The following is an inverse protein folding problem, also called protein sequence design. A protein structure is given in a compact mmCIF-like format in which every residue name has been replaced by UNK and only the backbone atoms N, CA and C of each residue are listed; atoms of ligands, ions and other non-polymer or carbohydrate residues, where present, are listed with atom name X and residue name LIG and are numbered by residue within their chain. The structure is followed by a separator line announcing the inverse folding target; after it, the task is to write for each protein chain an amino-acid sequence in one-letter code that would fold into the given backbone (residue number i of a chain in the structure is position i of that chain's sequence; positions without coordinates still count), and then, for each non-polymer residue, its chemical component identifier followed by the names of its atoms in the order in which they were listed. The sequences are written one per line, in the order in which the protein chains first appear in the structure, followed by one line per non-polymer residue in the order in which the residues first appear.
data_IF_855328242001
#
_entry.id   IF_855328242001
#
_cell.length_a   1.000
_cell.length_b   1.000
_cell.length_c   1.000
_cell.angle_alpha   90.00
_cell.angle_beta   90.00
_cell.angle_gamma   90.00
#
_symmetry.space_group_name_H-M   'P 1'
#
loop_
_entity.id
_entity.type
_entity.pdbx_description
1 polymer ?
#
# COMPACT_ATOMS: atom_id res chain seq x y z
N UNK A 1 -29.16 49.41 3.75
CA UNK A 1 -28.58 48.48 2.50
C UNK A 1 -27.21 47.56 2.84
N UNK A 2 -27.29 47.57 4.46
CA UNK A 2 -25.96 46.85 5.11
C UNK A 2 -26.47 45.83 5.81
N UNK A 3 -27.46 45.61 5.59
CA UNK A 3 -27.85 44.22 6.95
C UNK A 3 -27.88 42.80 6.10
N UNK A 4 -28.42 42.42 4.76
CA UNK A 4 -28.61 41.60 3.85
C UNK A 4 -27.21 41.39 3.42
N UNK A 5 -26.08 41.99 3.33
CA UNK A 5 -24.59 41.85 2.96
C UNK A 5 -24.24 40.78 4.02
N UNK A 6 -24.10 41.29 5.02
CA UNK A 6 -23.94 40.42 6.36
C UNK A 6 -23.81 39.06 6.42
N UNK A 7 -25.36 38.73 6.04
CA UNK A 7 -26.52 37.26 6.67
C UNK A 7 -25.57 36.45 5.54
N UNK A 8 -25.38 37.30 4.01
CA UNK A 8 -25.12 36.36 3.03
C UNK A 8 -23.52 35.24 2.95
N UNK A 9 -22.68 36.75 3.43
CA UNK A 9 -21.58 36.15 3.69
C UNK A 9 -21.47 35.65 4.71
N UNK A 10 -22.17 35.12 6.06
CA UNK A 10 -21.71 34.52 7.48
C UNK A 10 -22.47 33.08 6.78
N UNK A 11 -22.96 32.79 6.35
CA UNK A 11 -23.94 32.01 6.45
C UNK A 11 -23.13 31.06 4.39
N UNK A 12 -22.16 31.89 3.91
CA UNK A 12 -21.95 31.25 2.84
C UNK A 12 -20.65 30.65 3.47
N UNK A 13 -20.20 31.29 4.50
CA UNK A 13 -18.46 30.65 5.54
C UNK A 13 -18.90 29.79 6.33
N UNK A 14 -20.17 29.44 6.71
CA UNK A 14 -20.52 28.61 7.78
C UNK A 14 -20.84 27.33 6.86
N UNK A 15 -21.51 27.48 5.84
CA UNK A 15 -21.50 26.16 4.46
C UNK A 15 -20.41 25.56 4.09
N UNK A 16 -19.25 26.62 3.84
CA UNK A 16 -18.03 26.37 3.37
C UNK A 16 -17.27 25.24 4.83
N UNK A 17 -17.50 25.99 5.79
CA UNK A 17 -16.61 25.21 7.32
C UNK A 17 -17.27 24.01 6.95
N UNK A 18 -18.90 23.23 7.13
CA UNK A 18 -19.24 22.67 7.78
C UNK A 18 -19.03 21.76 6.30
N UNK A 19 -19.21 21.72 4.90
CA UNK A 19 -18.11 21.11 3.72
C UNK A 19 -16.88 20.92 4.16
N UNK A 20 -15.95 21.44 4.48
CA UNK A 20 -14.82 21.13 4.99
C UNK A 20 -15.15 19.90 6.13
N UNK A 21 -15.79 19.97 6.72
CA UNK A 21 -15.50 19.29 7.96
C UNK A 21 -16.04 17.63 7.76
N UNK A 22 -16.83 17.95 6.71
CA UNK A 22 -17.28 16.76 6.21
C UNK A 22 -16.76 15.74 5.54
N UNK A 23 -15.59 16.63 4.57
CA UNK A 23 -14.71 16.12 3.64
C UNK A 23 -13.28 15.72 4.97
N UNK A 24 -13.23 16.23 6.20
CA UNK A 24 -12.09 15.57 7.05
C UNK A 24 -12.93 14.50 7.46
N UNK A 25 -14.02 14.41 7.53
CA UNK A 25 -14.72 13.40 8.43
C UNK A 25 -14.18 12.02 7.44
N UNK A 26 -14.76 12.15 6.32
CA UNK A 26 -15.01 10.85 5.53
C UNK A 26 -13.74 10.69 5.36
N UNK A 27 -12.07 11.73 5.28
CA UNK A 27 -11.03 11.17 5.01
C UNK A 27 -10.72 10.24 6.68
N UNK A 28 -10.95 10.56 7.78
CA UNK A 28 -10.62 9.50 8.77
C UNK A 28 -11.85 8.16 8.17
N UNK A 29 -12.91 8.15 7.69
CA UNK A 29 -13.32 7.04 7.45
C UNK A 29 -12.06 6.20 6.33
N UNK A 30 -12.18 6.79 5.20
CA UNK A 30 -11.34 6.35 4.21
C UNK A 30 -9.76 6.18 4.74
N UNK A 31 -9.30 6.58 5.81
CA UNK A 31 -8.34 6.12 6.53
C UNK A 31 -8.36 4.61 7.23
N UNK A 32 -9.62 4.37 8.19
CA UNK A 32 -10.04 2.97 8.57
C UNK A 32 -9.58 1.68 7.10
N UNK A 33 -10.55 2.39 5.89
CA UNK A 33 -10.88 1.60 4.38
C UNK A 33 -9.42 1.06 4.14
N UNK A 34 -8.46 2.04 4.43
CA UNK A 34 -7.09 1.89 4.17
C UNK A 34 -6.24 0.77 5.41
N UNK A 35 -7.05 1.42 6.19
CA UNK A 35 -5.91 0.03 7.16
C UNK A 35 -6.81 -1.17 7.32
N UNK A 36 -8.13 -1.67 7.15
CA UNK A 36 -8.68 -2.72 6.64
C UNK A 36 -7.86 -2.96 5.32
N UNK A 37 -7.91 -2.71 4.28
CA UNK A 37 -7.29 -3.01 3.18
C UNK A 37 -5.43 -3.61 3.35
N UNK A 38 -4.88 -2.66 3.55
CA UNK A 38 -3.65 -3.64 4.25
C UNK A 38 -3.79 -4.39 5.43
N UNK A 39 -4.45 -4.48 6.78
CA UNK A 39 -4.49 -5.90 7.35
C UNK A 39 -5.01 -7.32 6.49
N UNK A 40 -5.98 -6.56 5.51
CA UNK A 40 -6.67 -7.66 4.58
C UNK A 40 -5.56 -8.34 3.83
N UNK A 41 -4.39 -7.43 3.44
CA UNK A 41 -2.67 -7.90 2.72
C UNK A 41 -2.12 -8.65 3.32
N UNK A 42 -1.70 -8.21 4.52
CA UNK A 42 -0.72 -8.72 5.41
C UNK A 42 -1.36 -10.25 6.17
N UNK A 43 -2.35 -9.87 6.78
CA UNK A 43 -3.36 -11.29 7.68
C UNK A 43 -2.52 -12.52 6.42
N UNK A 44 -2.83 -13.17 5.41
CA UNK A 44 -2.49 -14.76 5.05
C UNK A 44 -1.47 -14.86 5.55
N UNK A 45 0.15 -14.08 5.60
CA UNK A 45 1.10 -14.49 5.97
C UNK A 45 1.13 -15.21 7.35
N UNK A 46 -0.23 -14.76 8.25
CA UNK A 46 0.09 -15.52 9.61
C UNK A 46 -1.18 -16.59 9.48
N UNK A 47 -1.45 -17.08 8.32
CA UNK A 47 -2.21 -18.38 8.29
C UNK A 47 -2.12 -19.24 7.26
N UNK A 48 -0.69 -18.95 6.69
CA UNK A 48 -0.32 -20.05 5.31
C UNK A 48 -0.50 -21.31 6.06
N UNK A 49 -0.22 -22.11 6.96
CA UNK A 49 -0.76 -23.90 7.13
C UNK A 49 -2.35 -23.69 7.08
N UNK A 50 -2.93 -22.99 7.59
CA UNK A 50 -4.04 -23.12 7.48
C UNK A 50 -5.17 -22.93 6.28
N UNK A 51 -4.90 -21.82 5.58
CA UNK A 51 -4.68 -21.99 3.68
C UNK A 51 -4.34 -23.19 3.12
N UNK A 52 -3.21 -23.59 3.60
CA UNK A 52 -2.70 -24.55 2.87
C UNK A 52 -3.55 -25.90 3.15
N UNK A 53 -4.24 -25.98 4.14
CA UNK A 53 -4.94 -27.22 4.31
C UNK A 53 -6.14 -27.01 3.61
N UNK A 54 -6.69 -25.43 3.98
CA UNK A 54 -8.17 -25.34 4.26
C UNK A 54 -8.50 -24.96 1.93
N UNK A 55 -7.62 -24.85 1.80
CA UNK A 55 -7.82 -25.02 0.33
C UNK A 55 -7.12 -25.85 -0.67
N UNK A 56 -6.82 -27.20 0.41
CA UNK A 56 -6.18 -27.97 -0.40
C UNK A 56 -4.94 -28.01 -1.49
N UNK A 57 -4.37 -26.93 -1.43
CA UNK A 57 -3.17 -26.87 -2.28
C UNK A 57 -2.05 -26.92 -1.41
N UNK A 58 -0.92 -26.57 -1.85
CA UNK A 58 0.58 -26.29 -1.69
C UNK A 58 0.70 -24.84 -1.14
N UNK A 59 1.98 -24.85 -0.34
CA UNK A 59 2.13 -23.29 0.02
C UNK A 59 2.23 -22.27 -1.28
N UNK A 60 2.97 -22.98 -1.87
CA UNK A 60 2.90 -22.20 -3.42
C UNK A 60 1.43 -22.10 -4.39
N UNK A 61 1.14 -22.81 -4.12
CA UNK A 61 -0.50 -22.35 -4.56
C UNK A 61 -1.06 -21.68 -3.83
N UNK A 62 -1.18 -21.58 -2.44
CA UNK A 62 -1.95 -20.76 -1.50
C UNK A 62 -1.37 -19.08 -2.34
N UNK A 63 0.03 -18.67 -2.36
CA UNK A 63 0.79 -17.85 -2.57
C UNK A 63 0.01 -16.83 -3.93
N UNK A 64 -0.03 -18.47 -5.20
CA UNK A 64 -0.88 -18.13 -6.59
C UNK A 64 -1.81 -17.04 -6.40
N UNK A 65 -2.79 -18.04 -5.38
CA UNK A 65 -4.23 -17.03 -4.88
C UNK A 65 -3.79 -15.50 -4.43
N UNK A 66 -2.87 -15.97 -3.55
CA UNK A 66 -2.70 -13.99 -2.60
C UNK A 66 -2.08 -13.24 -4.08
N UNK A 67 -1.52 -13.62 -4.33
CA UNK A 67 -0.56 -12.88 -6.13
C UNK A 67 -1.60 -12.17 -6.66
N UNK A 68 -2.75 -13.02 -6.65
CA UNK A 68 -4.21 -12.23 -7.34
C UNK A 68 -4.51 -11.31 -7.55
N UNK A 69 -4.25 -10.46 -5.80
CA UNK A 69 -4.33 -9.47 -5.41
C UNK A 69 -3.59 -7.90 -6.26
N UNK A 70 -2.59 -8.65 -6.49
CA UNK A 70 -1.62 -7.71 -6.91
C UNK A 70 -2.05 -7.42 -8.63
N UNK A 71 -2.61 -7.96 -9.00
CA UNK A 71 -2.85 -8.20 -10.42
C UNK A 71 -4.22 -7.06 -10.52
N UNK A 72 -4.94 -7.34 -9.73
CA UNK A 72 -6.08 -6.56 -9.99
C UNK A 72 -6.28 -5.08 -9.10
N UNK A 73 -4.76 -5.26 -8.09
CA UNK A 73 -4.88 -3.83 -7.64
C UNK A 73 -4.32 -2.86 -8.62
N UNK A 74 -3.34 -3.10 -8.96
CA UNK A 74 -2.49 -2.72 -10.43
C UNK A 74 -3.03 -1.89 -11.12
N UNK A 75 -3.88 -2.55 -11.87
CA UNK A 75 -5.06 -2.47 -12.96
C UNK A 75 -6.06 -1.33 -12.90
N UNK A 76 -6.63 -2.24 -11.32
CA UNK A 76 -7.32 -0.99 -11.01
C UNK A 76 -7.41 0.09 -10.47
N UNK A 77 -5.80 0.37 -9.73
CA UNK A 77 -5.27 1.96 -10.02
C UNK A 77 -5.37 2.53 -10.86
N UNK A 78 -5.09 2.79 -11.69
CA UNK A 78 -5.80 3.57 -13.51
C UNK A 78 -6.95 3.73 -13.00
N UNK A 79 -8.26 2.96 -13.02
CA UNK A 79 -9.37 2.82 -12.87
C UNK A 79 -10.10 3.75 -11.58
N UNK A 80 -9.20 3.51 -10.84
CA UNK A 80 -9.61 4.33 -9.25
C UNK A 80 -9.35 5.90 -9.46
N UNK A 81 -8.34 6.25 -9.80
CA UNK A 81 -8.21 7.85 -10.23
C UNK A 81 -9.33 8.36 -11.07
N UNK A 82 -9.50 8.01 -12.25
CA UNK A 82 -10.28 8.58 -12.91
C UNK A 82 -11.65 8.43 -12.86
N UNK A 83 -11.91 7.56 -11.65
CA UNK A 83 -13.87 6.96 -11.18
C UNK A 83 -13.47 8.40 -10.51
N UNK A 84 -12.37 8.55 -9.58
CA UNK A 84 -12.98 9.55 -8.56
C UNK A 84 -12.72 10.93 -9.29
N UNK A 85 -11.69 11.57 -10.43
CA UNK A 85 -12.03 12.59 -11.23
C UNK A 85 -13.32 12.64 -12.20
N UNK A 86 -14.24 11.74 -12.21
CA UNK A 86 -15.46 11.74 -12.92
C UNK A 86 -16.65 11.90 -11.77
N UNK A 87 -16.68 10.72 -10.97
CA UNK A 87 -17.70 10.77 -10.06
C UNK A 87 -17.99 11.04 -8.58
N UNK A 88 -16.53 11.54 -8.32
CA UNK A 88 -16.80 11.96 -6.85
C UNK A 88 -15.93 10.94 -5.95
N UNK A 89 -15.58 11.21 -4.67
CA UNK A 89 -15.02 10.47 -3.50
C UNK A 89 -17.10 9.37 -3.24
N UNK A 90 -17.73 10.24 -3.06
CA UNK A 90 -18.68 9.62 -2.20
C UNK A 90 -19.12 8.35 -3.08
N UNK A 91 -18.91 8.24 -4.40
CA UNK A 91 -19.55 7.30 -5.15
C UNK A 91 -17.98 6.33 -5.31
N UNK A 92 -17.43 6.78 -5.70
CA UNK A 92 -15.93 6.31 -6.15
C UNK A 92 -15.62 4.94 -4.97
N UNK A 93 -15.18 5.80 -3.76
CA UNK A 93 -14.53 5.57 -2.52
C UNK A 93 -15.90 3.93 -1.91
N UNK A 94 -16.44 4.53 -1.94
CA UNK A 94 -17.61 3.38 -1.09
C UNK A 94 -18.05 2.12 -2.20
N UNK A 95 -17.60 2.63 -3.26
CA UNK A 95 -17.82 1.39 -4.69
C UNK A 95 -16.63 0.50 -3.95
N UNK A 96 -15.06 0.74 -3.84
CA UNK A 96 -14.09 0.07 -3.81
C UNK A 96 -14.21 -0.33 -1.76
N UNK A 97 -14.88 -0.06 -1.27
CA UNK A 97 -14.29 -0.96 0.09
C UNK A 97 -15.67 -1.76 0.11
N UNK A 98 -17.22 -1.79 -0.11
CA UNK A 98 -17.89 -2.94 -1.00
C UNK A 98 -17.39 -4.08 -1.51
N UNK A 99 -16.16 -4.00 -2.50
CA UNK A 99 -15.78 -4.60 -3.21
C UNK A 99 -14.81 -5.26 -2.34
N UNK A 100 -13.93 -4.92 -1.74
CA UNK A 100 -13.10 -5.12 -0.58
C UNK A 100 -13.74 -6.26 0.11
N UNK A 101 -14.70 -5.72 0.89
CA UNK A 101 -15.49 -6.42 1.75
C UNK A 101 -16.24 -7.46 0.93
N UNK A 102 -16.69 -7.69 0.17
CA UNK A 102 -17.22 -9.34 -0.77
C UNK A 102 -16.49 -9.86 -1.04
N UNK A 103 -14.84 -9.75 -1.42
CA UNK A 103 -13.43 -9.98 -1.52
C UNK A 103 -13.13 -10.93 -0.34
N UNK A 104 -13.18 -9.88 0.50
CA UNK A 104 -13.35 -10.92 2.34
C UNK A 104 -14.03 -12.01 2.89
N UNK A 105 -15.31 -11.30 2.07
CA UNK A 105 -16.50 -12.63 2.58
C UNK A 105 -16.50 -13.99 1.62
N UNK A 106 -15.93 -13.58 0.09
CA UNK A 106 -15.80 -15.02 -0.27
C UNK A 106 -14.49 -15.69 0.04
N UNK A 107 -13.54 -15.37 0.25
CA UNK A 107 -12.40 -15.70 0.42
C UNK A 107 -11.99 -16.34 2.43
N UNK A 108 -12.93 -16.27 2.67
CA UNK A 108 -13.52 -16.37 4.40
C UNK A 108 -13.60 -18.06 3.88
N UNK A 109 -14.42 -18.66 2.59
CA UNK A 109 -15.18 -19.67 2.20
C UNK A 109 -13.84 -20.87 1.60
N UNK A 110 -13.72 -22.03 2.18
CA UNK A 110 -12.77 -22.94 2.33
C UNK A 110 -13.01 -23.32 0.72
N UNK A 111 -12.49 -22.74 -0.22
CA UNK A 111 -12.16 -23.47 -1.89
C UNK A 111 -11.56 -22.77 -2.73
N UNK A 112 -10.51 -23.49 -3.42
CA UNK A 112 -9.66 -22.60 -4.68
C UNK A 112 -10.53 -21.54 -4.92
N UNK A 113 -11.51 -22.04 -5.31
CA UNK A 113 -11.93 -20.88 -6.78
C UNK A 113 -12.51 -19.46 -6.23
N UNK A 114 -12.93 -19.78 -4.43
CA UNK A 114 -13.36 -18.53 -4.29
C UNK A 114 -11.85 -18.18 -3.81
N UNK A 115 -11.34 -18.39 -3.28
CA UNK A 115 -9.76 -17.93 -3.06
C UNK A 115 -9.73 -16.78 -3.83
N UNK A 116 -9.41 -17.57 -4.89
CA UNK A 116 -9.15 -16.67 -6.17
C UNK A 116 -9.73 -15.43 -6.29
N UNK A 117 -11.14 -15.95 -6.59
CA UNK A 117 -12.76 -14.78 -6.99
C UNK A 117 -12.38 -13.29 -5.49
N UNK A 118 -12.11 -14.29 -4.32
CA UNK A 118 -12.11 -13.07 -2.82
C UNK A 118 -10.45 -12.23 -3.26
N UNK A 119 -9.49 -12.83 -3.45
CA UNK A 119 -8.20 -11.74 -3.63
C UNK A 119 -8.46 -10.83 -5.11
N UNK A 120 -8.77 -11.52 -5.81
CA UNK A 120 -8.98 -10.53 -7.14
C UNK A 120 -10.07 -9.29 -6.53
N UNK A 121 -11.21 -9.49 -6.17
CA UNK A 121 -12.20 -8.33 -5.62
C UNK A 121 -10.97 -7.89 -4.52
N UNK A 122 -10.72 -8.42 -3.76
CA UNK A 122 -9.97 -7.16 -2.62
C UNK A 122 -8.85 -6.50 -3.18
N UNK A 123 -8.04 -6.92 -4.17
CA UNK A 123 -7.09 -6.09 -5.07
C UNK A 123 -7.87 -5.31 -5.96
N UNK A 124 -9.06 -4.99 -6.46
CA UNK A 124 -9.62 -4.59 -6.98
C UNK A 124 -10.34 -3.26 -6.20
N UNK A 125 -11.39 -3.68 -5.14
CA UNK A 125 -11.74 -2.47 -3.90
C UNK A 125 -10.47 -1.80 -3.47
N UNK A 126 -9.36 -2.41 -2.95
CA UNK A 126 -8.32 -1.85 -2.40
C UNK A 126 -7.47 -1.10 -2.70
N UNK A 127 -7.28 -0.80 -4.37
CA UNK A 127 -6.95 0.29 -5.18
C UNK A 127 -7.19 1.61 -5.09
N UNK A 128 -9.19 1.91 -4.79
CA UNK A 128 -9.69 3.13 -4.01
C UNK A 128 -9.24 3.84 -2.63
N UNK A 129 -8.49 2.59 -2.02
CA UNK A 129 -8.13 3.48 -0.64
C UNK A 129 -7.54 4.50 -0.67
N UNK A 130 -6.43 4.38 -1.07
CA UNK A 130 -4.64 5.65 -0.76
C UNK A 130 -5.85 6.43 -1.91
N UNK A 131 -5.78 6.30 -3.07
CA UNK A 131 -6.61 7.40 -3.89
C UNK A 131 -7.71 8.33 -3.42
N UNK A 132 -8.69 7.59 -3.12
CA UNK A 132 -9.78 7.99 -2.21
C UNK A 132 -9.64 8.66 -0.85
N UNK A 133 -8.30 8.26 0.07
CA UNK A 133 -8.02 9.11 0.82
C UNK A 133 -7.39 10.12 0.61
N UNK A 134 -6.26 10.45 -0.13
CA UNK A 134 -5.76 11.20 -0.54
C UNK A 134 -6.69 12.06 -1.28
N UNK A 135 -7.32 12.03 -2.12
CA UNK A 135 -8.40 12.63 -3.00
C UNK A 135 -9.77 13.75 -1.82
N UNK A 136 -9.90 12.72 -0.43
CA UNK A 136 -10.34 13.54 0.21
C UNK A 136 -9.60 14.57 0.82
N UNK A 137 -8.38 14.08 0.99
CA UNK A 137 -7.82 15.22 2.11
C UNK A 137 -7.43 16.34 0.97
N UNK A 138 -7.38 16.39 -0.12
CA UNK A 138 -7.19 17.65 -0.80
C UNK A 138 -8.24 18.56 -0.99
N UNK A 139 -9.92 17.79 -0.62
CA UNK A 139 -11.01 18.82 -0.45
C UNK A 139 -11.13 19.26 1.18
N UNK A 140 -10.30 18.41 1.98
CA UNK A 140 -11.05 18.56 3.51
C UNK A 140 -9.58 19.84 4.06
N UNK A 141 -8.67 19.33 3.68
CA UNK A 141 -7.40 20.32 3.95
C UNK A 141 -6.63 21.10 3.46
N UNK A 142 -6.47 22.61 4.35
CA UNK A 142 -5.90 23.42 3.51
C UNK A 142 -4.11 23.26 3.14
N UNK A 143 -3.94 23.39 1.61
CA UNK A 143 -2.56 23.52 1.19
C UNK A 143 -1.28 22.76 2.40
N UNK A 144 -1.25 23.84 3.70
CA UNK A 144 -0.59 24.10 4.61
C UNK A 144 -0.16 22.76 5.21
N UNK A 145 -1.38 21.83 5.41
CA UNK A 145 -1.94 20.25 6.01
C UNK A 145 -1.72 19.00 5.51
N UNK A 146 -2.04 19.70 3.93
CA UNK A 146 -2.60 18.41 3.20
C UNK A 146 -1.33 17.46 3.18
N UNK A 147 0.04 18.04 3.19
CA UNK A 147 1.35 17.15 3.04
C UNK A 147 1.21 16.07 4.43
N UNK A 148 0.82 16.44 5.37
CA UNK A 148 0.45 16.14 6.86
C UNK A 148 -0.51 14.99 6.89
N UNK A 149 -1.64 15.60 6.05
CA UNK A 149 -2.76 14.37 6.04
C UNK A 149 -1.99 13.13 5.42
N UNK A 150 -1.63 13.54 3.97
CA UNK A 150 -1.67 12.50 3.10
C UNK A 150 -0.46 11.18 3.98
N UNK A 151 0.37 12.08 4.54
CA UNK A 151 1.50 11.03 5.45
C UNK A 151 1.18 10.89 6.36
N UNK A 152 -0.15 10.63 7.01
CA UNK A 152 -0.77 10.27 8.41
C UNK A 152 -1.72 9.17 7.58
N UNK A 153 -2.27 9.20 6.51
CA UNK A 153 -2.97 8.41 5.76
C UNK A 153 -1.96 7.05 5.41
N UNK A 154 -0.59 7.30 4.64
CA UNK A 154 0.43 6.47 4.66
C UNK A 154 0.20 5.30 5.95
N UNK A 155 0.83 6.30 7.39
CA UNK A 155 1.03 5.73 8.42
C UNK A 155 -0.14 4.88 9.18
N UNK A 156 -1.17 4.84 9.02
CA UNK A 156 -2.46 4.63 9.45
C UNK A 156 -2.85 2.90 8.23
N UNK A 157 -2.23 3.42 6.77
CA UNK A 157 -2.27 1.79 6.42
C UNK A 157 -1.24 1.04 6.95
N UNK A 158 -0.29 1.40 7.05
CA UNK A 158 1.30 0.59 7.49
C UNK A 158 0.44 0.31 8.95
N UNK A 159 0.08 0.86 9.22
CA UNK A 159 -0.73 0.60 11.00
C UNK A 159 -1.23 -0.25 11.05
N UNK A 160 -2.42 -0.78 9.50
CA UNK A 160 -3.11 -1.82 9.24
C UNK A 160 -2.13 -3.06 8.82
N UNK A 161 -1.31 -2.82 8.03
CA UNK A 161 -0.59 -3.63 7.92
C UNK A 161 0.55 -4.59 8.62
N UNK A 162 0.78 -3.69 9.63
CA UNK A 162 1.09 -4.25 10.94
C UNK A 162 0.31 -5.71 12.19
N UNK A 163 -1.28 -4.63 11.90
CA UNK A 163 -2.06 -5.49 12.94
C UNK A 163 -2.40 -6.65 12.50
N UNK A 164 -2.62 -6.38 10.98
CA UNK A 164 -2.77 -7.81 10.42
C UNK A 164 -1.54 -9.06 10.35
N UNK A 165 -0.63 -8.94 10.87
CA UNK A 165 0.02 -9.50 11.59
C UNK A 165 -0.12 -9.79 13.20
N UNK A 166 0.48 -8.45 13.58
CA UNK A 166 1.09 -8.62 15.25
C UNK A 166 -0.43 -8.94 16.12
N UNK A 167 -1.78 -8.34 15.34
CA UNK A 167 -2.58 -9.12 16.15
C UNK A 167 -3.53 -10.17 15.74
N UNK A 168 -3.75 -10.35 14.70
CA UNK A 168 -4.55 -11.55 14.03
C UNK A 168 -3.30 -12.79 14.10
N UNK A 169 -2.35 -12.79 14.47
CA UNK A 169 -1.40 -13.87 14.68
C UNK A 169 -1.52 -14.48 16.16
N UNK A 170 -1.45 -13.60 17.14
CA UNK A 170 -1.69 -14.02 18.14
C UNK A 170 -3.30 -14.72 18.49
N UNK A 171 -4.15 -13.91 18.09
CA UNK A 171 -5.42 -14.49 18.05
C UNK A 171 -5.83 -15.86 17.39
N UNK A 172 -5.05 -16.58 16.57
CA UNK A 172 -4.88 -17.61 15.47
C UNK A 172 -4.57 -18.64 16.59
N UNK A 173 -2.98 -18.95 17.62
CA UNK A 173 -2.44 -19.14 18.42
C UNK A 173 -3.77 -19.27 19.34
N UNK A 174 -4.63 -18.65 19.75
CA UNK A 174 -5.48 -18.73 20.61
C UNK A 174 -6.57 -19.60 20.37
N UNK A 175 -6.86 -19.76 19.41
CA UNK A 175 -7.92 -21.07 18.35
C UNK A 175 -9.01 -20.07 17.95
N UNK A 176 -8.52 -18.77 17.40
CA UNK A 176 -9.62 -18.32 16.46
C UNK A 176 -9.61 -18.86 14.87
N UNK A 177 -10.27 -19.14 14.52
CA UNK A 177 -10.41 -20.20 13.10
C UNK A 177 -10.17 -18.69 11.95
N UNK A 178 -9.37 -19.11 11.05
CA UNK A 178 -9.02 -18.08 9.79
C UNK A 178 -9.85 -17.69 9.54
N UNK A 179 -11.26 -17.99 9.30
CA UNK A 179 -12.59 -17.26 8.53
C UNK A 179 -12.93 -16.51 9.12
N UNK A 180 -12.74 -16.58 10.72
CA UNK A 180 -13.42 -15.65 11.78
C UNK A 180 -12.60 -14.08 10.84
N UNK A 181 -11.83 -13.84 10.94
CA UNK A 181 -10.87 -13.31 10.93
C UNK A 181 -11.49 -12.18 9.20
N UNK A 182 -11.45 -13.13 8.30
CA UNK A 182 -12.16 -12.42 7.10
C UNK A 182 -13.74 -11.81 7.11
N UNK A 183 -14.50 -12.73 7.81
CA UNK A 183 -15.67 -11.98 8.24
C UNK A 183 -15.43 -11.11 8.83
N UNK A 184 -14.95 -10.53 9.45
CA UNK A 184 -14.60 -9.12 10.76
C UNK A 184 -14.40 -8.18 9.72
N UNK A 185 -13.11 -8.55 9.18
CA UNK A 185 -12.43 -7.82 7.66
C UNK A 185 -13.44 -7.36 7.29
N UNK A 186 -14.14 -8.07 6.41
CA UNK A 186 -15.71 -8.33 5.72
C UNK A 186 -16.98 -7.12 6.18
N UNK A 187 -17.38 -7.42 7.01
CA UNK A 187 -18.30 -6.57 8.24
C UNK A 187 -17.66 -5.30 8.42
N UNK A 188 -16.63 -4.90 8.92
CA UNK A 188 -16.22 -3.89 9.40
C UNK A 188 -15.92 -3.00 8.11
N UNK A 189 -15.18 -3.43 6.98
CA UNK A 189 -15.26 -2.96 5.53
C UNK A 189 -16.63 -2.28 4.95
N UNK A 190 -18.20 -3.14 5.81
CA UNK A 190 -19.39 -3.21 5.09
C UNK A 190 -19.80 -1.80 5.94
N UNK A 191 -19.48 -1.93 7.00
CA UNK A 191 -19.77 -0.48 7.90
C UNK A 191 -19.03 0.60 7.63
N UNK A 192 -17.80 0.37 7.40
CA UNK A 192 -17.04 1.90 6.96
C UNK A 192 -17.81 2.32 5.71
N UNK A 193 -17.75 1.16 4.82
CA UNK A 193 -18.67 1.76 3.05
C UNK A 193 -19.81 2.15 3.59
N UNK A 194 -20.48 1.94 4.37
CA UNK A 194 -22.08 2.11 4.80
C UNK A 194 -22.03 4.11 5.55
N UNK A 195 -21.23 4.19 6.20
CA UNK A 195 -20.29 5.00 6.74
C UNK A 195 -19.83 6.35 5.71
N UNK A 196 -19.18 5.74 4.92
CA UNK A 196 -18.80 6.57 3.69
C UNK A 196 -20.19 7.41 2.74
N UNK A 197 -20.79 6.56 2.55
CA UNK A 197 -22.15 6.78 1.88
C UNK A 197 -22.83 8.07 2.25
N UNK A 198 -23.04 8.08 3.76
CA UNK A 198 -23.63 8.51 4.74
C UNK A 198 -23.06 9.81 4.56
N UNK A 199 -21.63 9.98 4.47
CA UNK A 199 -21.04 11.00 5.15
C UNK A 199 -20.59 11.93 4.02
N UNK A 200 -19.98 11.08 3.35
CA UNK A 200 -19.19 12.04 2.07
C UNK A 200 -19.53 12.74 1.50
N UNK A 201 -19.56 14.22 1.38
CA UNK A 201 -20.46 14.97 0.49
C UNK A 201 -20.43 14.93 -0.89
N UNK A 202 -21.84 14.96 -1.30
CA UNK A 202 -21.82 15.08 -2.68
C UNK A 202 -20.97 16.11 -3.37
N UNK A 203 -20.04 16.26 -4.26
CA UNK A 203 -19.69 17.54 -5.53
C UNK A 203 -20.54 17.40 -6.40
N UNK A 204 -20.89 19.07 -6.49
CA UNK A 204 -21.46 19.51 -7.67
C UNK A 204 -20.47 19.84 -8.99
N UNK A 205 -20.33 19.12 -9.75
CA UNK A 205 -19.14 19.49 -10.75
C UNK A 205 -19.73 19.66 -12.11
N UNK A 206 -19.12 20.55 -12.89
CA UNK A 206 -19.20 20.82 -14.19
C UNK A 206 -19.40 19.37 -15.11
N UNK A 207 -20.09 18.83 -15.68
CA UNK A 207 -20.51 17.70 -17.11
C UNK A 207 -19.71 18.33 -18.01
N UNK A 208 -17.76 17.32 -17.75
CA UNK A 208 -16.89 17.85 -18.13
C UNK A 208 -17.49 17.24 -19.76
N UNK A 209 -17.31 17.70 -21.09
CA UNK A 209 -17.60 17.23 -22.19
C UNK A 209 -16.71 16.20 -23.36
N UNK A 210 -17.47 15.05 -22.89
CA UNK A 210 -16.16 14.08 -23.29
C UNK A 210 -17.30 12.44 -22.57
N UNK A 211 -17.35 11.71 -22.44
CA UNK A 211 -17.89 11.02 -21.76
C UNK A 211 -17.87 9.31 -22.15
N UNK A 212 -16.64 9.42 -23.11
CA UNK A 212 -15.63 8.40 -23.57
C UNK A 212 -14.81 7.37 -22.33
N UNK A 213 -14.93 6.48 -22.28
CA UNK A 213 -13.20 5.88 -21.64
C UNK A 213 -12.12 6.33 -22.58
N UNK A 214 -12.14 6.77 -23.94
CA UNK A 214 -11.00 7.73 -23.96
C UNK A 214 -10.59 8.60 -23.46
N UNK A 215 -11.51 9.58 -22.86
CA UNK A 215 -11.34 11.05 -22.31
C UNK A 215 -10.66 10.58 -20.66
N UNK A 216 -11.14 9.09 -20.20
CA UNK A 216 -10.36 8.86 -18.73
C UNK A 216 -9.13 8.49 -19.01
N UNK A 217 -8.55 7.76 -20.21
CA UNK A 217 -7.66 7.51 -20.24
C UNK A 217 -6.12 8.60 -21.17
N UNK A 218 -7.02 9.60 -21.46
CA UNK A 218 -6.42 10.36 -21.94
C UNK A 218 -5.17 11.59 -20.96
N UNK A 219 -5.23 11.57 -19.58
CA UNK A 219 -4.49 12.08 -18.95
C UNK A 219 -2.93 10.58 -18.65
N UNK A 220 -3.35 9.66 -18.66
CA UNK A 220 -2.21 8.68 -18.89
C UNK A 220 -1.21 8.74 -19.84
N UNK A 221 -1.45 8.94 -20.99
CA UNK A 221 -0.78 8.79 -22.16
C UNK A 221 -0.04 9.85 -22.02
N UNK A 222 0.13 11.14 -20.95
CA UNK A 222 0.91 12.38 -20.65
C UNK A 222 1.92 11.41 -20.08
N UNK A 223 1.20 10.98 -18.88
CA UNK A 223 2.15 10.23 -17.66
C UNK A 223 3.29 9.01 -18.20
N UNK A 224 2.50 8.35 -19.06
CA UNK A 224 3.15 6.99 -19.74
C UNK A 224 4.11 7.42 -21.33
N UNK A 225 4.23 8.50 -21.66
CA UNK A 225 4.58 9.27 -22.65
C UNK A 225 5.86 9.74 -21.56
N UNK A 226 6.39 9.72 -20.66
CA UNK A 226 7.88 10.61 -19.79
C UNK A 226 8.25 9.12 -19.38
N UNK A 227 9.29 8.95 -19.94
CA UNK A 227 10.22 7.97 -18.91
C UNK A 227 10.63 7.93 -17.25
N UNK A 228 10.71 9.05 -17.22
CA UNK A 228 10.64 8.90 -15.58
C UNK A 228 9.77 8.67 -14.97
N UNK A 229 8.40 8.41 -15.35
CA UNK A 229 7.00 7.74 -15.01
C UNK A 229 7.95 6.19 -14.67
N UNK A 230 8.14 5.53 -15.84
CA UNK A 230 8.34 4.15 -15.80
C UNK A 230 9.62 4.39 -14.69
N UNK A 231 10.88 4.94 -15.19
CA UNK A 231 11.88 4.93 -13.69
C UNK A 231 11.29 5.02 -12.59
N UNK A 232 10.39 5.75 -11.84
CA UNK A 232 9.24 6.06 -10.84
C UNK A 232 9.03 5.03 -10.44
N UNK A 233 8.16 4.20 -11.36
CA UNK A 233 7.15 3.06 -11.14
C UNK A 233 8.21 1.39 -10.35
N UNK A 234 9.25 1.63 -11.50
CA UNK A 234 10.37 0.51 -11.38
C UNK A 234 11.01 0.90 -9.96
N UNK A 235 11.91 1.94 -9.73
CA UNK A 235 12.07 1.79 -8.07
C UNK A 235 11.28 1.74 -7.02
N UNK A 236 9.92 2.47 -7.30
CA UNK A 236 9.17 2.18 -5.69
C UNK A 236 8.86 0.66 -6.29
N UNK A 237 8.21 -0.01 -7.11
CA UNK A 237 8.02 -2.08 -6.61
C UNK A 237 9.12 -2.26 -6.94
N UNK A 238 10.54 -2.22 -6.94
CA UNK A 238 11.49 -3.08 -6.26
C UNK A 238 11.87 -2.93 -5.10
N UNK A 239 11.76 -1.95 -4.57
CA UNK A 239 11.84 -1.28 -3.13
C UNK A 239 10.47 -2.01 -2.02
N UNK A 240 9.29 -1.74 -2.82
CA UNK A 240 8.02 -2.12 -1.91
C UNK A 240 7.93 -3.99 -1.98
N UNK A 241 8.79 -4.39 -2.68
CA UNK A 241 8.83 -6.20 -3.69
C UNK A 241 8.82 -6.86 -2.02
N UNK A 242 10.31 -6.36 -1.07
CA UNK A 242 10.60 -7.28 -0.35
C UNK A 242 9.60 -7.08 0.85
N UNK A 243 9.00 -5.70 0.99
CA UNK A 243 7.61 -5.69 1.94
C UNK A 243 6.90 -6.76 1.75
N UNK A 244 6.15 -6.21 0.55
CA UNK A 244 4.79 -6.85 0.01
C UNK A 244 4.74 -8.72 -0.21
N UNK A 245 5.90 -9.07 -0.78
CA UNK A 245 6.38 -10.33 -1.08
C UNK A 245 6.87 -10.98 -0.18
N UNK A 246 8.20 -10.47 0.44
CA UNK A 246 9.22 -11.29 1.31
C UNK A 246 8.17 -11.15 2.58
N UNK A 247 8.22 -10.07 3.07
CA UNK A 247 7.57 -10.19 4.29
C UNK A 247 5.46 -10.51 4.78
N UNK A 248 4.86 -9.67 3.88
CA UNK A 248 3.99 -9.73 4.10
C UNK A 248 3.08 -10.54 3.12
N UNK A 249 3.85 -12.08 2.55
CA UNK A 249 3.23 -13.08 2.30
C UNK A 249 4.12 -13.96 2.69
N UNK A 250 4.78 -13.99 2.77
CA UNK A 250 6.46 -15.22 3.19
C UNK A 250 7.14 -14.69 4.73
N UNK A 251 7.36 -13.47 4.89
CA UNK A 251 8.20 -13.15 6.23
C UNK A 251 8.14 -14.89 7.10
N UNK A 252 6.41 -14.90 7.75
CA UNK A 252 6.45 -15.67 8.95
C UNK A 252 6.68 -17.04 8.38
N UNK A 253 6.62 -17.48 7.32
CA UNK A 253 6.95 -18.66 6.74
C UNK A 253 8.47 -19.05 7.33
N UNK A 254 9.09 -18.26 6.35
CA UNK A 254 10.51 -18.19 5.96
C UNK A 254 11.25 -18.12 7.53
N UNK A 255 10.88 -17.17 8.79
CA UNK A 255 11.47 -17.36 9.92
C UNK A 255 10.96 -18.52 10.96
N UNK A 256 9.73 -19.64 10.68
CA UNK A 256 9.41 -20.42 11.00
C UNK A 256 10.50 -21.68 10.33
N UNK A 257 10.42 -21.53 9.16
CA UNK A 257 10.81 -23.18 8.38
C UNK A 257 12.84 -22.82 8.46
N UNK A 258 13.37 -21.61 8.18
CA UNK A 258 14.55 -21.66 7.89
C UNK A 258 15.43 -20.69 8.55
N UNK A 259 14.70 -20.18 9.89
CA UNK A 259 15.30 -19.68 11.03
C UNK A 259 14.73 -20.36 12.54
N UNK A 260 13.86 -21.36 12.17
CA UNK A 260 13.24 -21.81 13.15
C UNK A 260 12.68 -21.39 14.54
N UNK A 261 12.14 -20.05 14.05
CA UNK A 261 11.66 -19.29 14.98
C UNK A 261 10.29 -19.91 15.73
N UNK A 262 9.73 -19.49 16.83
CA UNK A 262 8.59 -19.86 17.31
C UNK A 262 7.56 -19.01 16.04
N UNK A 263 6.40 -19.56 16.20
CA UNK A 263 5.23 -18.74 15.12
C UNK A 263 4.82 -17.68 15.81
N UNK A 264 5.39 -17.34 17.13
CA UNK A 264 5.15 -16.13 18.04
C UNK A 264 5.93 -14.91 17.51
N UNK A 265 7.65 -15.62 17.33
CA UNK A 265 8.34 -15.04 17.28
C UNK A 265 8.59 -14.26 15.62
N UNK A 266 8.08 -14.98 15.00
CA UNK A 266 8.19 -15.26 13.72
C UNK A 266 7.07 -14.12 13.42
N UNK A 267 6.08 -13.93 14.12
CA UNK A 267 4.94 -12.86 13.42
C UNK A 267 5.10 -11.81 14.25
N UNK A 268 5.98 -11.46 15.80
CA UNK A 268 6.30 -10.18 15.59
C UNK A 268 7.45 -9.33 14.94
N UNK A 269 8.16 -10.71 14.74
CA UNK A 269 9.51 -9.90 13.94
C UNK A 269 9.29 -9.46 12.44
N UNK A 270 7.94 -10.41 11.76
CA UNK A 270 7.57 -10.11 10.77
C UNK A 270 6.81 -8.61 10.62
N UNK A 271 5.72 -8.21 11.55
CA UNK A 271 5.20 -7.43 12.02
C UNK A 271 6.02 -5.67 11.98
N UNK A 272 7.42 -6.18 12.38
CA UNK A 272 8.04 -4.74 12.91
C UNK A 272 8.72 -3.79 11.39
N UNK A 273 8.71 -4.95 10.52
CA UNK A 273 8.74 -4.23 9.32
C UNK A 273 7.37 -3.61 8.66
N UNK A 274 6.32 -3.43 8.69
CA UNK A 274 5.17 -2.84 8.57
C UNK A 274 5.32 -1.53 9.42
N UNK A 275 5.41 -1.90 10.98
CA UNK A 275 5.76 -0.72 12.02
C UNK A 275 6.75 0.18 11.78
N UNK A 276 8.12 -0.36 11.11
CA UNK A 276 8.97 0.27 10.68
C UNK A 276 9.07 1.40 9.64
N UNK A 277 8.20 1.20 8.40
CA UNK A 277 7.46 1.86 7.36
C UNK A 277 6.45 2.89 8.20
N UNK A 278 5.44 3.24 9.02
CA UNK A 278 4.87 3.74 10.11
C UNK A 278 5.92 5.12 10.47
N UNK A 279 7.35 4.93 10.83
CA UNK A 279 8.18 6.16 11.53
C UNK A 279 8.87 6.55 9.87
N UNK A 280 9.48 5.63 8.48
CA UNK A 280 10.22 5.66 8.24
C UNK A 280 9.43 6.58 7.08
N UNK A 281 8.14 6.54 6.89
CA UNK A 281 7.61 7.80 5.35
C UNK A 281 7.36 8.80 5.77
N UNK A 282 7.10 9.20 7.02
CA UNK A 282 7.14 10.54 7.54
C UNK A 282 8.55 11.08 7.68
N UNK A 283 9.25 10.67 8.28
CA UNK A 283 10.54 10.76 8.94
C UNK A 283 11.53 10.96 7.23
N UNK A 284 11.91 9.94 6.35
CA UNK A 284 12.17 10.60 4.98
C UNK A 284 11.58 11.51 4.25
N UNK A 285 10.64 11.36 4.25
CA UNK A 285 9.39 12.45 3.49
C UNK A 285 10.01 13.96 3.83
N UNK A 286 9.96 14.27 5.65
CA UNK A 286 10.21 15.44 6.14
C UNK A 286 11.88 15.24 5.44
N UNK A 287 12.59 14.18 5.81
CA UNK A 287 14.17 14.81 5.73
C UNK A 287 14.45 15.30 4.16
N UNK A 288 13.52 14.62 3.32
CA UNK A 288 13.74 15.31 1.84
C UNK A 288 13.42 16.25 1.51
N UNK A 289 12.14 17.05 1.89
CA UNK A 289 11.39 18.34 2.14
C UNK A 289 12.53 19.09 3.00
N UNK A 290 13.28 18.65 4.13
CA UNK A 290 14.40 19.95 4.57
C UNK A 290 15.38 20.27 3.76
N UNK A 291 16.26 18.70 3.09
CA UNK A 291 16.56 18.74 2.78
C UNK A 291 16.95 19.45 0.65
N UNK A 292 15.67 19.69 0.86
CA UNK A 292 15.58 20.39 -0.51
C UNK A 292 15.88 19.38 -1.88
N UNK A 293 16.04 17.98 -1.90
CA UNK A 293 16.56 17.33 -2.74
C UNK A 293 16.03 15.77 -2.69
N UNK A 294 15.79 15.17 -3.75
CA UNK A 294 14.67 14.15 -3.53
C UNK A 294 15.30 12.99 -3.66
N UNK A 295 16.46 12.96 -4.57
CA UNK A 295 17.51 11.84 -5.17
C UNK A 295 18.20 11.41 -3.96
N UNK A 296 18.96 12.04 -3.52
CA UNK A 296 19.89 12.21 -2.53
C UNK A 296 18.98 11.19 -1.54
N UNK A 297 18.16 11.64 -0.88
CA UNK A 297 17.30 10.74 -0.05
C UNK A 297 16.96 9.80 -0.41
N UNK A 298 16.48 9.53 -1.38
CA UNK A 298 15.57 8.34 -2.25
C UNK A 298 16.96 7.04 -2.11
N UNK A 299 18.26 7.02 -2.46
CA UNK A 299 19.32 6.61 -2.69
C UNK A 299 19.41 6.54 -1.10
N UNK A 300 20.07 7.72 -0.55
CA UNK A 300 20.71 7.15 0.92
C UNK A 300 19.44 6.40 1.67
N UNK A 301 18.43 6.49 1.60
CA UNK A 301 17.20 5.14 2.23
C UNK A 301 17.47 4.08 1.76
N UNK A 302 17.26 3.75 0.26
CA UNK A 302 18.00 2.71 -0.44
C UNK A 302 19.02 1.94 0.04
N UNK A 303 20.23 2.48 0.05
CA UNK A 303 21.24 1.93 0.66
C UNK A 303 21.02 1.93 2.27
N UNK A 304 20.65 2.47 2.74
CA UNK A 304 20.30 2.12 4.35
C UNK A 304 19.25 0.75 4.59
N UNK A 305 18.01 0.34 3.42
CA UNK A 305 17.50 -0.79 3.10
C UNK A 305 18.19 -2.13 3.28
N UNK A 306 19.21 -1.72 1.88
CA UNK A 306 20.05 -2.80 1.44
C UNK A 306 20.76 -3.20 3.04
N UNK A 307 21.43 -2.74 3.27
CA UNK A 307 22.25 -2.67 4.99
C UNK A 307 21.62 -3.09 5.94
N UNK A 308 20.03 -3.24 5.93
CA UNK A 308 19.38 -3.76 6.71
C UNK A 308 18.85 -4.79 6.34
N UNK A 309 18.38 -4.80 5.20
CA UNK A 309 18.08 -6.26 4.84
C UNK A 309 19.45 -7.32 4.41
N UNK A 310 20.69 -6.80 4.40
CA UNK A 310 21.90 -7.07 4.48
C UNK A 310 21.97 -8.11 6.07
N UNK A 311 21.78 -7.38 6.91
CA UNK A 311 21.66 -7.12 8.53
C UNK A 311 20.62 -8.46 8.72
N UNK A 312 19.39 -8.44 8.51
CA UNK A 312 18.39 -9.53 8.44
C UNK A 312 18.75 -11.13 7.78
N UNK A 313 19.49 -10.58 6.38
CA UNK A 313 19.74 -11.88 6.26
C UNK A 313 21.18 -13.08 6.94
N UNK A 314 22.05 -12.11 6.99
CA UNK A 314 23.18 -12.52 8.12
C UNK A 314 22.77 -13.01 9.60
N UNK A 315 21.89 -12.03 10.28
CA UNK A 315 22.05 -12.19 11.68
C UNK A 315 21.10 -13.85 11.85
N UNK A 316 21.85 -13.98 13.12
CA UNK A 316 21.82 -15.37 13.47
C UNK A 316 20.71 -15.35 14.75
N UNK A 317 20.54 -14.65 15.64
CA UNK A 317 19.20 -14.45 16.41
C UNK A 317 18.22 -13.81 16.20
N UNK A 318 17.52 -14.12 17.01
CA UNK A 318 16.03 -13.30 17.15
C UNK A 318 15.72 -12.13 16.91
N UNK A 319 16.94 -11.62 18.22
CA UNK A 319 17.07 -10.05 18.65
C UNK A 319 17.46 -9.36 17.33
N UNK A 320 18.31 -9.80 16.90
CA UNK A 320 19.18 -9.32 15.80
C UNK A 320 18.30 -9.03 14.42
N UNK A 321 17.72 -10.29 14.06
CA UNK A 321 16.59 -10.51 13.02
C UNK A 321 15.66 -8.91 13.32
N UNK A 322 14.67 -9.50 14.58
CA UNK A 322 13.89 -8.30 14.70
C UNK A 322 13.83 -6.89 15.21
N UNK A 323 15.66 -6.14 14.94
CA UNK A 323 16.29 -5.23 15.27
C UNK A 323 16.09 -4.78 13.70
N UNK A 324 16.85 -5.46 12.75
CA UNK A 324 17.27 -5.84 11.65
C UNK A 324 15.90 -5.14 10.62
N UNK A 325 14.47 -6.07 10.98
CA UNK A 325 12.99 -5.64 10.40
C UNK A 325 12.90 -4.59 10.70
N UNK A 326 12.80 -4.00 11.90
CA UNK A 326 12.22 -2.67 11.84
C UNK A 326 12.98 -1.54 11.43
N UNK A 327 14.63 -1.55 11.52
CA UNK A 327 15.36 -0.91 10.64
C UNK A 327 15.27 -1.19 8.95
N UNK A 328 15.14 -2.29 8.27
CA UNK A 328 14.45 -2.61 7.43
C UNK A 328 12.98 -1.48 7.20
N UNK A 329 11.79 -1.77 7.88
CA UNK A 329 11.49 -1.12 7.65
C UNK A 329 11.31 0.58 7.78
N UNK A 330 11.89 1.16 8.40
CA UNK A 330 12.20 2.50 8.70
C UNK A 330 12.77 2.55 7.06
N UNK A 331 13.92 2.51 6.65
CA UNK A 331 14.67 2.50 5.46
C UNK A 331 14.20 2.06 4.61
N UNK A 332 12.82 1.43 4.55
CA UNK A 332 11.59 1.20 3.32
C UNK A 332 10.65 2.27 3.04
N UNK A 333 10.66 3.64 3.78
CA UNK A 333 10.29 4.72 3.97
C UNK A 333 10.68 5.56 2.62
N UNK A 334 11.71 5.53 2.42
CA UNK A 334 12.02 6.32 0.74
C UNK A 334 11.53 5.39 -0.30
N UNK A 335 10.75 4.60 -0.98
CA UNK A 335 10.24 4.08 -1.25
C UNK A 335 8.98 5.03 -1.95
N UNK A 336 8.22 5.93 -0.83
CA UNK A 336 7.26 6.57 -0.91
C UNK A 336 8.07 7.99 -1.86
N UNK A 337 9.35 8.25 -2.22
CA UNK A 337 9.98 9.28 -2.51
C UNK A 337 9.69 9.36 -4.34
N UNK A 338 9.98 8.00 -5.06
CA UNK A 338 9.22 8.15 -6.19
C UNK A 338 7.94 8.36 -5.98
N UNK A 339 7.03 8.31 -5.21
CA UNK A 339 5.66 9.14 -5.58
C UNK A 339 5.75 10.39 -5.68
N UNK A 340 6.72 11.23 -4.92
CA UNK A 340 6.84 12.84 -5.27
C UNK A 340 7.64 13.09 -6.59
N UNK A 341 8.30 12.37 -7.00
CA UNK A 341 9.28 12.91 -7.76
C UNK A 341 8.19 12.70 -9.02
N UNK A 342 7.66 11.17 -9.38
CA UNK A 342 7.01 11.46 -10.45
C UNK A 342 5.82 12.43 -10.96
N UNK A 343 4.90 13.14 -9.83
CA UNK A 343 4.70 14.34 -9.79
C UNK A 343 5.47 15.59 -9.94
N UNK A 344 6.57 15.59 -9.90
CA UNK A 344 7.54 16.56 -9.79
C UNK A 344 8.12 17.09 -11.15
N UNK A 345 7.72 15.42 -11.92
CA UNK A 345 8.56 15.62 -13.33
C UNK A 345 7.42 15.58 -14.09
N UNK A 346 5.79 15.52 -14.21
CA UNK A 346 4.90 15.80 -14.79
C UNK A 346 3.89 17.21 -14.56
N UNK A 347 3.23 17.21 -15.80
CA UNK A 347 2.48 18.56 -15.50
C UNK A 347 1.25 18.62 -14.73
N UNK A 348 1.67 19.62 -13.99
CA UNK A 348 0.28 19.57 -12.75
C UNK A 348 -1.19 19.15 -12.91
N UNK A 349 -1.74 19.23 -14.41
CA UNK A 349 -3.09 18.99 -14.75
C UNK A 349 -3.15 17.02 -14.82
N UNK A 350 -1.86 16.88 -14.77
CA UNK A 350 -2.08 14.83 -14.54
C UNK A 350 -1.41 14.89 -13.16
N UNK A 351 -0.89 14.91 -12.13
CA UNK A 351 -0.35 14.71 -11.27
C UNK A 351 -1.73 13.75 -10.41
N UNK A 352 -3.05 13.74 -10.36
CA UNK A 352 -3.71 12.55 -9.98
C UNK A 352 -3.18 11.31 -10.88
N UNK A 353 -3.34 11.25 -12.43
CA UNK A 353 -3.12 10.20 -13.13
C UNK A 353 -1.51 9.79 -13.09
N UNK A 354 -0.81 10.87 -12.35
CA UNK A 354 0.52 10.53 -12.39
C UNK A 354 0.70 9.62 -10.92
N UNK A 355 -0.05 9.65 -9.75
CA UNK A 355 -0.61 8.75 -8.85
C UNK A 355 -0.57 7.72 -9.26
N UNK A 356 -2.10 7.09 -9.80
CA UNK A 356 -2.14 5.83 -10.37
C UNK A 356 -1.73 5.46 -11.53
N UNK A 357 -1.06 5.84 -12.22
CA UNK A 357 0.00 5.51 -13.21
C UNK A 357 1.50 4.82 -12.22
N UNK A 358 1.79 5.22 -11.12
CA UNK A 358 2.80 4.95 -10.46
C UNK A 358 2.55 3.64 -9.64
N UNK A 359 0.90 3.88 -8.73
CA UNK A 359 0.82 2.83 -8.63
C UNK A 359 0.43 1.46 -9.40
N UNK A 360 0.13 1.55 -10.50
CA UNK A 360 -0.23 0.64 -11.64
C UNK A 360 1.11 -0.31 -11.49
N UNK A 361 2.25 0.76 -12.16
CA UNK A 361 4.09 0.63 -12.33
C UNK A 361 4.47 -0.45 -10.66
N UNK A 362 4.43 0.36 -10.03
CA UNK A 362 4.40 -0.43 -8.80
C UNK A 362 4.34 -1.58 -8.07
N UNK A 363 2.90 -1.96 -8.16
CA UNK A 363 2.12 -3.27 -7.91
C UNK A 363 2.34 -3.71 -9.32
N UNK A 364 2.23 -3.61 -10.05
CA UNK A 364 2.46 -4.30 -11.63
C UNK A 364 4.24 -5.20 -11.43
N UNK A 365 4.96 -4.49 -10.78
CA UNK A 365 6.66 -4.92 -10.17
C UNK A 365 6.31 -6.17 -9.76
N UNK A 366 5.58 -5.90 -8.49
CA UNK A 366 5.05 -6.81 -7.10
C UNK A 366 4.49 -7.68 -7.88
N UNK A 367 3.02 -7.69 -9.03
CA UNK A 367 2.67 -9.12 -9.14
C UNK A 367 3.43 -9.63 -10.43
N UNK A 368 4.79 -9.55 -10.94
CA UNK A 368 5.41 -9.89 -11.89
C UNK A 368 6.36 -10.49 -11.14
N UNK A 369 7.22 -9.88 -9.70
CA UNK A 369 8.33 -10.55 -8.92
C UNK A 369 7.56 -11.88 -8.03
N UNK A 370 6.16 -11.71 -7.62
CA UNK A 370 5.83 -12.31 -6.51
C UNK A 370 5.92 -13.95 -7.29
N UNK A 371 5.25 -14.25 -8.15
CA UNK A 371 5.37 -15.66 -9.04
C UNK A 371 6.77 -16.26 -8.92
N UNK A 372 7.67 -15.18 -9.61
CA UNK A 372 9.10 -16.06 -9.65
C UNK A 372 9.50 -15.94 -8.59
N UNK A 373 9.42 -15.06 -7.20
CA UNK A 373 10.16 -15.71 -5.69
C UNK A 373 9.11 -16.83 -5.27
N UNK A 374 8.23 -16.93 -5.92
CA UNK A 374 7.46 -18.04 -5.28
C UNK A 374 8.30 -19.47 -5.63
N UNK A 375 8.30 -19.34 -7.33
CA UNK A 375 8.55 -20.63 -7.76
C UNK A 375 10.10 -20.77 -7.78
N UNK A 376 9.91 -19.92 -7.04
CA UNK A 376 12.00 -20.23 -6.99
C UNK A 376 12.14 -20.93 -5.04
N UNK A 377 11.82 -20.13 -4.63
CA UNK A 377 12.12 -19.95 -3.17
C UNK A 377 10.61 -21.04 -2.42
N UNK A 378 9.47 -20.94 -2.94
CA UNK A 378 8.71 -21.53 -2.22
C UNK A 378 8.22 -23.22 -1.97
N UNK A 379 9.27 -23.92 -2.70
CA UNK A 379 8.96 -25.50 -2.30
C UNK A 379 9.53 -25.98 -1.46
N UNK A 380 10.74 -25.22 -0.92
CA UNK A 380 11.71 -25.86 0.00
C UNK A 380 11.08 -25.39 1.62
N UNK A 381 10.33 -24.22 1.53
CA UNK A 381 9.35 -23.92 3.26
C UNK A 381 8.62 -24.60 3.79
N UNK A 382 8.01 -25.78 2.86
CA UNK A 382 7.35 -26.79 3.22
C UNK A 382 8.43 -28.66 3.64
N UNK A 383 9.71 -28.43 3.49
CA UNK A 383 10.19 -29.17 3.92
C UNK A 383 10.77 -29.20 5.42
N UNK A 384 10.45 -28.10 6.50
CA UNK A 384 10.55 -27.93 7.78
C UNK A 384 12.23 -27.89 7.84
N UNK A 385 13.38 -28.28 7.37
CA UNK A 385 14.34 -28.41 7.90
C UNK A 385 14.94 -26.56 8.13
N UNK A 386 16.09 -27.24 8.74
CA UNK A 386 16.69 -26.16 9.29
C UNK A 386 17.52 -25.12 8.05
N UNK A 387 16.77 -24.64 7.65
CA UNK A 387 17.85 -24.11 6.24
C UNK A 387 18.73 -23.13 6.21
N UNK A 388 19.27 -22.63 6.90
CA UNK A 388 19.82 -21.00 7.01
C UNK A 388 20.49 -20.81 5.36
N UNK A 389 20.84 -21.78 4.85
CA UNK A 389 21.08 -21.38 3.10
C UNK A 389 20.05 -21.02 2.31
N UNK A 390 19.52 -21.48 2.09
CA UNK A 390 18.10 -20.77 1.42
C UNK A 390 17.14 -19.69 2.11
N UNK A 391 17.56 -19.16 3.64
CA UNK A 391 17.33 -18.04 4.06
C UNK A 391 17.79 -17.21 3.58
N UNK A 392 19.32 -17.22 3.41
CA UNK A 392 20.41 -16.47 2.68
C UNK A 392 20.52 -16.15 1.43
N UNK A 393 19.44 -16.80 0.72
CA UNK A 393 19.54 -17.20 -0.99
C UNK A 393 18.77 -16.19 -1.15
N UNK A 394 17.51 -16.73 -0.47
CA UNK A 394 16.40 -16.00 -0.09
C UNK A 394 16.26 -14.11 0.14
N UNK A 395 17.48 -13.70 0.97
CA UNK A 395 17.76 -12.85 1.47
C UNK A 395 19.07 -11.96 -0.05
N UNK A 396 19.54 -12.56 -0.88
CA UNK A 396 19.96 -12.16 -1.76
C UNK A 396 19.42 -11.57 -2.96
N UNK A 397 18.40 -12.85 -2.87
CA UNK A 397 17.13 -12.00 -3.89
C UNK A 397 16.54 -10.84 -3.53
N UNK A 398 16.17 -10.78 -2.27
CA UNK A 398 15.59 -9.34 -2.11
C UNK A 398 16.40 -7.95 -1.68
N UNK A 399 18.09 -8.47 -1.52
CA UNK A 399 19.07 -7.51 -1.49
C UNK A 399 19.38 -7.21 -2.91
N UNK A 400 19.38 -7.79 -4.45
CA UNK A 400 19.68 -7.50 -5.58
C UNK A 400 18.75 -6.96 -6.18
N UNK A 401 17.25 -6.95 -5.39
CA UNK A 401 16.10 -5.89 -6.26
C UNK A 401 16.19 -4.61 -5.59
N UNK A 402 16.72 -4.35 -4.84
CA UNK A 402 17.54 -3.04 -3.71
C UNK A 402 18.47 -2.39 -4.77
N UNK A 403 18.98 -3.44 -4.97
CA UNK A 403 20.35 -2.97 -5.79
C UNK A 403 20.20 -2.16 -6.80
N UNK A 404 19.37 -2.90 -7.54
CA UNK A 404 18.78 -2.55 -8.49
C UNK A 404 17.88 -1.14 -8.70
N UNK A 405 17.21 -1.42 -7.61
CA UNK A 405 16.86 0.15 -7.54
C UNK A 405 17.46 1.46 -7.14
N UNK A 406 18.70 0.81 -6.60
CA UNK A 406 19.89 1.78 -6.33
C UNK A 406 20.11 2.67 -8.03
N UNK A 407 21.06 1.64 -8.60
CA UNK A 407 21.07 1.88 -9.85
C UNK A 407 20.13 2.32 -10.72
N UNK A 408 18.80 2.07 -10.49
CA UNK A 408 18.03 2.70 -11.11
C UNK A 408 17.69 4.48 -10.85
N UNK A 409 17.55 4.35 -9.74
CA UNK A 409 17.89 5.81 -8.90
C UNK A 409 18.77 6.82 -9.40
N UNK A 410 19.85 5.75 -10.22
CA UNK A 410 20.55 6.99 -10.57
C UNK A 410 20.51 7.49 -11.97
N UNK A 411 19.31 7.50 -12.36
CA UNK A 411 18.96 8.11 -13.75
C UNK A 411 17.44 8.92 -13.51
N UNK A 412 17.30 8.95 -12.47
CA UNK A 412 16.03 9.61 -12.00
C UNK A 412 16.35 11.18 -12.29
N UNK A 413 15.47 12.17 -12.43
CA UNK A 413 16.03 13.07 -12.41
C UNK A 413 15.93 14.09 -11.20
N UNK A 414 16.70 14.57 -10.67
CA UNK A 414 16.77 15.28 -9.45
C UNK A 414 15.21 16.43 -9.34
N UNK A 415 14.65 16.43 -8.33
CA UNK A 415 13.24 17.34 -8.38
C UNK A 415 13.55 18.09 -6.76
N UNK A 416 13.04 19.24 -6.87
CA UNK A 416 12.91 19.84 -5.41
C UNK A 416 13.50 21.44 -5.23
N UNK A 417 13.21 21.87 -3.93
CA UNK A 417 13.41 23.16 -3.86
C UNK A 417 14.82 23.81 -4.06
N UNK A 418 15.73 22.88 -4.00
CA UNK A 418 16.83 23.22 -3.90
C UNK A 418 17.56 23.43 -5.56
N UNK A 419 16.86 22.81 -6.38
CA UNK A 419 17.37 23.47 -8.01
C UNK A 419 16.64 24.10 -7.97
N UNK A 420 15.63 25.06 -7.94
CA UNK A 420 15.12 25.94 -8.50
C UNK A 420 16.15 27.73 -7.98
N UNK A 421 16.73 27.19 -7.20
CA UNK A 421 17.52 28.04 -6.90
C UNK A 421 19.16 28.53 -7.56
N UNK A 422 19.65 26.99 -8.23
CA UNK A 422 20.90 27.50 -9.10
C UNK A 422 20.29 27.21 -10.56
#
# INVERSE_FOLDING_TARGET
MTTKTFTATTLSEATSTSRARAFQISWGLAMCFYFLEYAARSAPAVMMPDLTRALGTTAVGVTAILGTYYYTYSVTSLIAGAALDRVGAKKAVPVGIFILALGCLLFSIPTSTLGYAGRLLQGAGSAFAFTGAVYLAVHGFSARWLATAIGITQCVGMLGGAAGQFVVGPLLERGLRWQAVWHWLGIASLAVGVLLVLVTPAETRPKTAGSGWASLLAPYRVVFRNPQSYLCGAVAGLMFVPTTIGDMTWGVAFFQGDRMFSYHDAVITGSLIPLGWVIGCPLLGWLADRVGRRKPMLIGGAVAMLLSAAGVTFSTGHTETAIGCFLFGIASGAAMIPYTIVKEVNPDEVKGSATGGINFLTFGVTALIGPIFASVFGKNIAAAQNHAAHFRESGFFWMASIAVAILLSAFLRETGHARRAT
#
